data_IF_468501209143
#
_entry.id   IF_468501209143
#
_cell.length_a   1.000
_cell.length_b   1.000
_cell.length_c   1.000
_cell.angle_alpha   90.00
_cell.angle_beta   90.00
_cell.angle_gamma   90.00
#
_symmetry.space_group_name_H-M   'P 1'
#
loop_
_entity.id
_entity.type
_entity.pdbx_description
1 polymer ?
#
# COMPACT_ATOMS: atom_id res chain seq x y z
N UNK A 1 12.86 -5.77 -7.76
CA UNK A 1 12.94 -4.49 -8.06
C UNK A 1 11.80 -3.70 -7.77
N UNK A 2 11.40 -2.81 -7.06
CA UNK A 2 10.11 -2.02 -6.73
C UNK A 2 9.43 -1.41 -5.23
N UNK A 3 10.22 -2.37 -3.99
CA UNK A 3 9.77 -1.89 -3.11
C UNK A 3 9.73 -0.23 -2.87
N UNK A 4 11.05 0.72 -2.88
CA UNK A 4 11.28 1.90 -3.31
C UNK A 4 10.34 2.55 -3.52
N UNK A 5 9.87 2.20 -4.87
CA UNK A 5 9.36 2.58 -6.14
C UNK A 5 7.76 2.64 -5.40
N UNK A 6 7.23 1.51 -4.65
CA UNK A 6 5.77 1.40 -3.43
C UNK A 6 6.02 3.02 -2.80
N UNK A 7 7.13 3.08 -1.93
CA UNK A 7 7.01 3.97 -0.89
C UNK A 7 7.08 5.61 -1.36
N UNK A 8 7.61 5.44 -2.62
CA UNK A 8 7.83 6.55 -3.77
C UNK A 8 6.20 6.62 -3.70
N UNK A 9 5.46 6.04 -4.01
CA UNK A 9 3.87 6.26 -4.72
C UNK A 9 3.09 6.54 -2.96
N UNK A 10 3.01 5.42 -2.12
CA UNK A 10 2.84 5.56 -0.95
C UNK A 10 2.86 7.24 -0.33
N UNK A 11 4.26 7.72 -0.59
CA UNK A 11 4.79 9.67 -0.22
C UNK A 11 3.35 10.18 -0.74
N UNK A 12 3.75 9.85 -2.35
CA UNK A 12 2.44 10.42 -3.10
C UNK A 12 1.08 10.89 -3.18
N UNK A 13 0.58 8.96 -2.17
CA UNK A 13 -0.61 9.36 -1.84
C UNK A 13 -1.29 10.52 -0.46
N UNK A 14 0.25 10.45 0.79
CA UNK A 14 0.39 11.27 1.71
C UNK A 14 0.05 12.64 1.37
N UNK A 15 1.00 12.77 0.04
CA UNK A 15 1.13 14.61 -0.10
C UNK A 15 0.07 14.81 -1.06
N UNK A 16 -0.59 14.00 -1.68
CA UNK A 16 -2.31 14.19 -2.10
C UNK A 16 -3.37 14.14 -1.30
N UNK A 17 -3.04 13.57 -0.05
CA UNK A 17 -4.17 13.53 1.41
C UNK A 17 -5.16 12.95 0.81
N UNK A 18 -4.33 11.63 0.16
CA UNK A 18 -5.79 10.42 -0.31
C UNK A 18 -5.67 9.08 0.85
N UNK A 19 -4.44 9.40 1.54
CA UNK A 19 -4.39 9.05 2.71
C UNK A 19 -3.63 10.06 3.78
N UNK A 20 -4.26 9.43 5.22
CA UNK A 20 -3.30 10.71 6.11
C UNK A 20 -1.80 10.18 6.50
N UNK A 21 -1.64 9.00 6.28
CA UNK A 21 -0.29 8.61 6.97
C UNK A 21 -0.32 6.70 6.88
N UNK A 22 0.53 6.02 6.70
CA UNK A 22 0.84 4.77 6.64
C UNK A 22 2.13 4.15 7.33
N UNK A 23 1.64 2.70 7.70
CA UNK A 23 3.11 2.05 8.31
C UNK A 23 2.85 0.64 7.45
N UNK A 24 4.21 0.43 7.33
CA UNK A 24 4.61 -0.82 6.54
C UNK A 24 4.55 -2.40 7.61
N UNK A 25 3.74 -3.38 7.86
CA UNK A 25 3.05 -4.35 8.74
C UNK A 25 3.65 -5.35 7.60
N UNK A 26 3.24 -6.86 8.59
CA UNK A 26 3.25 -8.26 7.84
C UNK A 26 4.86 -8.78 8.00
N UNK A 27 5.30 -9.22 6.77
CA UNK A 27 6.11 -10.08 6.80
C UNK A 27 7.32 -9.07 6.26
N UNK A 28 6.86 -7.68 4.96
CA UNK A 28 8.25 -6.76 4.54
C UNK A 28 8.54 -6.27 6.70
N UNK A 29 7.58 -6.03 7.63
CA UNK A 29 8.13 -4.95 8.34
C UNK A 29 9.45 -6.26 9.67
N UNK A 30 8.81 -7.50 9.36
CA UNK A 30 9.22 -8.29 10.47
C UNK A 30 10.84 -8.27 9.86
N UNK A 31 11.33 -8.64 7.97
CA UNK A 31 12.88 -8.61 7.33
C UNK A 31 13.51 -7.37 7.75
N UNK A 32 12.90 -6.42 8.53
CA UNK A 32 13.44 -5.24 8.79
C UNK A 32 14.36 -5.36 9.83
N UNK A 33 13.77 -6.39 10.87
CA UNK A 33 14.10 -6.31 12.39
C UNK A 33 14.71 -7.53 12.41
N UNK A 34 14.13 -8.62 12.58
CA UNK A 34 14.52 -10.29 12.72
C UNK A 34 15.23 -11.17 11.11
N UNK A 35 14.33 -11.62 10.21
CA UNK A 35 15.20 -12.48 9.75
C UNK A 35 14.55 -12.39 8.05
N UNK A 36 15.55 -13.07 6.94
CA UNK A 36 15.05 -12.82 5.77
C UNK A 36 14.23 -13.82 5.57
N UNK A 37 12.46 -13.50 5.50
CA UNK A 37 11.74 -14.89 5.40
C UNK A 37 11.47 -14.11 3.61
N UNK A 38 10.91 -14.84 2.42
CA UNK A 38 10.31 -14.40 1.51
C UNK A 38 8.68 -14.08 2.15
N UNK A 39 8.52 -13.18 1.10
CA UNK A 39 7.38 -12.45 1.60
C UNK A 39 7.01 -12.23 0.48
N UNK A 40 5.25 -12.63 -0.01
CA UNK A 40 4.85 -12.13 -1.42
C UNK A 40 4.68 -10.96 -1.48
N UNK A 41 3.50 -10.27 -0.76
CA UNK A 41 2.83 -8.77 -0.67
C UNK A 41 3.89 -7.97 0.39
N UNK A 42 3.19 -6.72 0.23
CA UNK A 42 3.55 -5.75 1.11
C UNK A 42 2.39 -5.14 1.71
N UNK A 43 1.89 -5.56 3.22
CA UNK A 43 1.05 -4.90 3.65
C UNK A 43 1.40 -3.31 4.46
N UNK A 44 0.58 -2.73 3.71
CA UNK A 44 0.29 -0.78 4.36
C UNK A 44 -1.15 -1.26 4.91
N UNK A 45 -0.98 -0.30 6.42
CA UNK A 45 -1.96 0.20 7.04
C UNK A 45 -1.90 1.48 7.12
N UNK A 46 -3.27 2.10 6.35
CA UNK A 46 -2.94 3.02 6.13
C UNK A 46 -4.75 3.89 7.35
N UNK A 47 -3.77 5.05 7.48
CA UNK A 47 -5.11 6.12 8.05
C UNK A 47 -5.33 6.52 7.63
N UNK A 48 -6.92 7.02 7.59
CA UNK A 48 -8.24 7.52 6.74
C UNK A 48 -8.82 8.59 7.40
N UNK A 49 -9.35 9.62 7.21
CA UNK A 49 -10.12 10.58 7.43
C UNK A 49 -11.60 10.30 7.89
N UNK A 50 -12.15 9.36 6.85
CA UNK A 50 -13.69 8.83 6.55
C UNK A 50 -13.77 7.20 6.23
N UNK A 51 -14.59 6.63 6.36
CA UNK A 51 -14.40 5.18 5.55
C UNK A 51 -14.74 5.18 4.67
N UNK A 52 -15.23 6.14 4.00
CA UNK A 52 -15.47 6.62 2.04
C UNK A 52 -14.37 6.53 1.74
N UNK A 53 -13.24 7.06 2.68
CA UNK A 53 -12.21 7.51 1.91
C UNK A 53 -11.26 5.95 1.60
N UNK A 54 -11.33 4.81 2.21
CA UNK A 54 -10.64 3.67 1.60
C UNK A 54 -11.71 3.43 0.32
N UNK A 55 -12.67 3.21 -0.03
CA UNK A 55 -13.11 3.25 -1.06
C UNK A 55 -12.36 4.44 -2.44
N UNK A 56 -12.57 5.79 -2.09
CA UNK A 56 -11.44 6.80 -2.72
C UNK A 56 -10.38 6.22 -3.14
N UNK A 57 -9.63 5.84 -2.10
CA UNK A 57 -8.16 5.25 -2.28
C UNK A 57 -8.40 4.16 -3.54
N UNK A 58 -9.04 3.02 -3.76
CA UNK A 58 -9.45 2.16 -4.68
C UNK A 58 -10.09 2.59 -5.75
N UNK A 59 -10.72 3.96 -5.43
CA UNK A 59 -10.98 4.14 -7.19
C UNK A 59 -9.85 5.27 -7.67
N UNK A 60 -9.03 6.10 -6.53
CA UNK A 60 -7.82 6.38 -7.12
C UNK A 60 -6.97 5.61 -8.24
N UNK A 61 -6.49 4.61 -7.69
CA UNK A 61 -6.30 3.01 -8.45
C UNK A 61 -6.63 2.73 -9.26
N UNK A 62 -8.11 2.71 -9.41
CA UNK A 62 -8.92 2.05 -11.08
C UNK A 62 -8.76 3.36 -12.26
N UNK A 63 -8.88 4.19 -11.11
CA UNK A 63 -8.82 5.76 -12.43
C UNK A 63 -7.09 5.78 -13.17
N UNK A 64 -6.34 5.40 -12.42
CA UNK A 64 -4.61 5.53 -13.30
C UNK A 64 -4.64 4.00 -13.88
N UNK A 65 -5.48 3.11 -14.13
CA UNK A 65 -4.98 1.96 -14.71
C UNK A 65 -4.81 0.47 -13.60
N UNK A 66 -4.47 0.89 -12.71
CA UNK A 66 -3.88 0.01 -11.99
C UNK A 66 -4.34 -1.46 -12.17
N UNK A 67 -3.43 -2.60 -11.41
CA UNK A 67 -4.01 -3.85 -11.62
C UNK A 67 -4.39 -4.00 -10.57
N UNK A 68 -6.05 -4.43 -10.30
CA UNK A 68 -6.73 -5.09 -8.93
C UNK A 68 -6.46 -6.20 -8.88
N UNK A 69 -6.54 -7.21 -8.49
CA UNK A 69 -6.58 -8.66 -8.01
C UNK A 69 -7.05 -9.31 -6.42
N UNK A 70 -8.05 -9.78 -6.25
CA UNK A 70 -8.64 -10.00 -4.99
C UNK A 70 -8.41 -8.84 -3.95
N UNK A 71 -7.72 -9.10 -3.61
CA UNK A 71 -7.09 -7.83 -2.21
C UNK A 71 -5.80 -6.77 -2.49
N UNK A 72 -5.19 -7.22 -3.61
CA UNK A 72 -4.05 -6.31 -3.74
C UNK A 72 -4.18 -5.25 -4.71
N UNK A 73 -3.42 -4.72 -4.88
CA UNK A 73 -3.15 -3.44 -5.73
C UNK A 73 -1.82 -3.68 -6.25
N UNK A 74 -1.66 -3.88 -7.32
CA UNK A 74 -0.02 -4.15 -8.18
C UNK A 74 0.63 -2.88 -8.40
N UNK A 75 1.52 -2.60 -7.53
CA UNK A 75 2.07 -0.99 -7.49
C UNK A 75 3.54 -1.18 -7.79
N UNK A 76 3.82 -1.19 -9.36
CA UNK A 76 5.75 -1.11 -9.53
C UNK A 76 5.71 -2.45 -10.04
N UNK A 77 4.93 -3.25 -10.39
CA UNK A 77 4.62 -5.12 -10.36
C UNK A 77 4.93 -5.13 -8.69
N UNK A 78 4.92 -4.45 -8.12
CA UNK A 78 4.54 -5.45 -6.20
C UNK A 78 3.14 -5.38 -5.86
N UNK A 79 2.67 -6.89 -5.32
CA UNK A 79 1.34 -6.47 -4.66
C UNK A 79 1.02 -5.92 -3.66
N UNK A 80 0.48 -4.98 -3.29
CA UNK A 80 -0.06 -4.39 -2.11
C UNK A 80 -1.05 -4.38 -1.64
N UNK A 81 -0.93 -4.62 -0.18
CA UNK A 81 -2.25 -4.82 0.32
C UNK A 81 -2.24 -3.54 1.34
N UNK A 82 -4.05 -2.82 1.14
CA UNK A 82 -3.99 -2.22 1.93
C UNK A 82 -5.07 -2.54 3.30
N UNK A 83 -4.88 -1.72 4.35
CA UNK A 83 -5.77 -2.48 5.53
C UNK A 83 -5.95 -1.36 6.24
N UNK A 84 -7.64 -0.78 6.48
CA UNK A 84 -7.95 0.67 7.52
C UNK A 84 -7.33 0.44 8.86
N UNK A 85 -6.75 1.07 9.58
CA UNK A 85 -6.25 1.55 10.81
C UNK A 85 -7.66 2.24 11.02
#
# INVERSE_FOLDING_TARGET
MGFREVIVSLNDLKDKKIIQDYAIGGGYAVIFYDIPLLTYDIDVFVILQTEDAFHRLYEHFRKKGAKIENVYVYMEGMPVQFLPD
#
